data_IF_571927184874
#
_entry.id   IF_571927184874
#
_cell.length_a   1.000
_cell.length_b   1.000
_cell.length_c   1.000
_cell.angle_alpha   90.00
_cell.angle_beta   90.00
_cell.angle_gamma   90.00
#
_symmetry.space_group_name_H-M   'P 1'
#
loop_
_entity.id
_entity.type
_entity.pdbx_description
1 polymer ?
#
# COMPACT_ATOMS: atom_id res chain seq x y z
N UNK A 1 -39.52 -0.38 -5.59
CA UNK A 1 -38.75 -1.07 -5.02
C UNK A 1 -39.64 -2.54 -6.21
N UNK A 2 -38.96 -3.17 -6.75
CA UNK A 2 -40.03 -4.33 -7.14
C UNK A 2 -40.40 -5.50 -7.01
N UNK A 3 -41.72 -5.46 -6.30
CA UNK A 3 -42.23 -6.67 -5.15
C UNK A 3 -42.03 -8.18 -5.65
N UNK A 4 -41.82 -8.76 -7.02
CA UNK A 4 -41.63 -9.81 -7.49
C UNK A 4 -40.55 -10.00 -7.07
N UNK A 5 -39.51 -9.62 -7.16
CA UNK A 5 -38.48 -9.93 -7.31
C UNK A 5 -37.77 -10.29 -5.83
N UNK A 6 -38.48 -9.40 -5.12
CA UNK A 6 -38.01 -9.57 -3.06
C UNK A 6 -38.80 -11.05 -3.12
N UNK A 7 -39.66 -11.11 -3.75
CA UNK A 7 -41.02 -12.31 -3.21
C UNK A 7 -40.01 -13.74 -3.53
N UNK A 8 -39.54 -13.32 -4.99
CA UNK A 8 -38.99 -14.92 -5.69
C UNK A 8 -37.47 -15.21 -4.53
N UNK A 9 -36.66 -14.00 -4.55
CA UNK A 9 -35.40 -14.28 -3.72
C UNK A 9 -35.44 -14.84 -2.41
N UNK A 10 -36.47 -13.96 -1.66
CA UNK A 10 -36.73 -14.65 -0.07
C UNK A 10 -37.34 -15.85 -0.56
N UNK A 11 -38.31 -16.52 -1.12
CA UNK A 11 -38.26 -17.89 -1.50
C UNK A 11 -37.58 -19.07 -1.78
N UNK A 12 -36.42 -18.13 -2.43
CA UNK A 12 -35.19 -19.56 -2.62
C UNK A 12 -34.13 -19.80 -1.55
N UNK A 13 -34.16 -18.34 -1.23
CA UNK A 13 -33.27 -18.49 0.66
C UNK A 13 -33.71 -19.38 1.34
N UNK A 14 -35.19 -19.07 1.60
CA UNK A 14 -35.41 -19.97 2.38
C UNK A 14 -36.02 -21.37 1.97
N UNK A 15 -36.41 -22.05 1.07
CA UNK A 15 -35.10 -23.21 0.29
C UNK A 15 -34.08 -23.98 0.53
N UNK A 16 -33.26 -23.07 0.61
CA UNK A 16 -31.70 -23.11 0.34
C UNK A 16 -31.72 -23.49 2.13
N UNK A 17 -32.18 -23.06 3.07
CA UNK A 17 -32.21 -22.81 4.54
C UNK A 17 -32.95 -24.17 5.00
N UNK A 18 -34.11 -24.61 4.41
CA UNK A 18 -34.79 -25.89 4.47
C UNK A 18 -34.16 -27.00 3.91
N UNK A 19 -33.22 -26.78 3.11
CA UNK A 19 -32.27 -28.19 2.55
C UNK A 19 -31.18 -28.32 2.92
N UNK A 20 -30.20 -27.63 3.37
CA UNK A 20 -29.21 -27.23 4.11
C UNK A 20 -29.42 -28.11 5.95
N UNK A 21 -30.68 -28.17 6.20
CA UNK A 21 -30.83 -28.74 7.45
C UNK A 21 -30.63 -27.41 8.51
N UNK A 22 -31.87 -27.06 8.93
CA UNK A 22 -32.14 -25.69 10.28
C UNK A 22 -31.25 -26.35 11.19
N UNK A 23 -30.78 -27.09 11.96
CA UNK A 23 -30.24 -27.74 12.50
C UNK A 23 -28.55 -27.09 12.80
N UNK A 24 -28.19 -27.18 10.98
CA UNK A 24 -26.61 -27.24 11.00
C UNK A 24 -25.96 -25.72 11.45
N UNK A 25 -27.39 -24.76 11.02
CA UNK A 25 -26.74 -23.32 10.50
C UNK A 25 -27.40 -22.52 11.48
N UNK A 26 -27.77 -22.87 12.21
CA UNK A 26 -28.44 -21.94 13.68
C UNK A 26 -27.41 -21.34 14.51
N UNK A 27 -26.54 -21.61 14.27
CA UNK A 27 -25.42 -21.35 15.23
C UNK A 27 -25.28 -19.45 15.46
N UNK A 28 -26.48 -18.97 16.32
CA UNK A 28 -26.04 -17.73 16.90
C UNK A 28 -26.46 -16.06 16.12
N UNK A 29 -25.84 -16.14 14.94
CA UNK A 29 -25.97 -15.21 13.87
C UNK A 29 -27.30 -14.25 13.78
N UNK A 30 -27.64 -13.47 14.10
CA UNK A 30 -28.32 -12.44 13.78
C UNK A 30 -28.92 -11.90 12.08
N UNK A 31 -27.68 -12.12 11.31
CA UNK A 31 -28.14 -11.83 9.93
C UNK A 31 -28.38 -12.81 9.36
N UNK A 32 -28.60 -14.30 10.16
CA UNK A 32 -29.20 -15.38 8.81
C UNK A 32 -30.70 -15.20 9.77
N UNK A 33 -31.53 -14.49 10.82
CA UNK A 33 -33.05 -14.01 10.61
C UNK A 33 -33.89 -13.51 10.01
N UNK A 34 -33.15 -12.84 9.03
CA UNK A 34 -33.81 -11.75 8.23
C UNK A 34 -34.07 -12.04 6.65
N UNK A 35 -34.86 -11.84 6.24
CA UNK A 35 -34.84 -11.98 4.93
C UNK A 35 -33.78 -11.33 3.67
N UNK A 36 -33.26 -11.66 2.65
CA UNK A 36 -32.13 -10.91 1.55
C UNK A 36 -32.69 -9.57 1.34
N UNK A 37 -33.90 -9.33 1.28
CA UNK A 37 -34.43 -8.50 0.61
C UNK A 37 -34.16 -7.03 1.84
N UNK A 38 -34.46 -7.80 2.72
CA UNK A 38 -34.66 -6.60 4.13
C UNK A 38 -32.88 -6.59 4.53
N UNK A 39 -31.89 -7.23 4.20
CA UNK A 39 -31.05 -7.00 4.59
C UNK A 39 -30.43 -6.34 3.57
N UNK A 40 -30.24 -6.44 2.07
CA UNK A 40 -29.88 -5.02 1.53
C UNK A 40 -31.01 -3.94 1.61
N UNK A 41 -32.08 -4.13 1.52
CA UNK A 41 -32.69 -2.58 2.06
C UNK A 41 -32.11 -1.97 3.35
N UNK A 42 -31.92 -2.62 4.32
CA UNK A 42 -30.72 -1.96 5.58
C UNK A 42 -29.36 -1.18 4.81
N UNK A 43 -28.72 -2.09 4.54
CA UNK A 43 -27.68 -1.66 3.74
C UNK A 43 -27.96 -0.51 2.64
N UNK A 44 -28.73 -0.34 2.09
CA UNK A 44 -29.18 0.60 0.83
C UNK A 44 -29.52 1.70 1.56
N UNK A 45 -29.64 1.79 3.00
CA UNK A 45 -30.31 3.08 3.74
C UNK A 45 -28.84 4.04 3.72
N UNK A 46 -27.81 3.20 4.20
CA UNK A 46 -26.76 4.60 3.54
C UNK A 46 -25.80 3.68 2.85
N UNK A 47 -25.44 3.67 1.61
CA UNK A 47 -24.13 3.13 0.83
C UNK A 47 -23.08 3.45 1.32
N UNK A 48 -23.08 5.34 1.53
CA UNK A 48 -21.75 6.04 1.44
C UNK A 48 -20.83 5.20 2.82
N UNK A 49 -21.35 4.64 3.82
CA UNK A 49 -20.59 3.99 4.36
C UNK A 49 -19.81 2.56 4.28
N UNK A 50 -20.27 2.45 3.46
CA UNK A 50 -19.44 1.03 2.63
C UNK A 50 -18.92 1.33 1.67
N UNK A 51 -19.16 2.10 0.89
CA UNK A 51 -18.54 2.84 -0.30
C UNK A 51 -17.13 3.34 0.30
N UNK A 52 -17.55 4.40 1.33
CA UNK A 52 -16.04 4.86 2.10
C UNK A 52 -15.00 3.74 2.17
N UNK A 53 -15.83 2.93 3.01
CA UNK A 53 -14.80 1.51 3.48
C UNK A 53 -13.91 0.92 2.18
N UNK A 54 -14.59 0.91 0.82
CA UNK A 54 -14.17 -0.08 -0.26
C UNK A 54 -13.10 1.03 -1.02
N UNK A 55 -13.75 2.15 -0.99
CA UNK A 55 -12.23 2.95 -1.53
C UNK A 55 -10.67 3.43 -0.61
N UNK A 56 -10.91 2.92 0.81
CA UNK A 56 -9.84 3.58 1.89
C UNK A 56 -8.77 2.38 0.95
N UNK A 57 -7.64 2.87 0.72
CA UNK A 57 -6.57 2.22 0.16
C UNK A 57 -5.53 1.68 1.88
N UNK A 58 -5.51 0.46 1.92
CA UNK A 58 -5.05 -0.09 2.70
C UNK A 58 -3.74 -0.62 2.27
N UNK A 59 -3.07 -0.24 0.71
CA UNK A 59 -1.99 -1.36 0.55
C UNK A 59 -0.77 -0.28 1.24
N UNK A 60 -0.14 -1.07 1.63
CA UNK A 60 1.32 -0.44 1.66
C UNK A 60 2.07 -0.10 0.88
N UNK A 61 1.38 -0.68 -0.64
CA UNK A 61 2.49 -0.49 -1.39
C UNK A 61 1.97 0.69 -2.58
N UNK A 62 2.53 1.29 -2.81
CA UNK A 62 2.46 2.22 -4.04
C UNK A 62 1.83 1.95 -4.86
N UNK A 63 0.66 2.16 -5.56
CA UNK A 63 -0.02 1.75 -6.82
C UNK A 63 1.24 1.76 -7.91
N UNK A 64 1.41 0.98 -8.75
CA UNK A 64 2.46 1.15 -10.06
C UNK A 64 1.06 2.67 -10.82
N UNK A 65 2.35 3.53 -11.19
CA UNK A 65 1.73 4.79 -12.41
C UNK A 65 1.40 5.79 -11.41
N UNK A 66 1.15 6.10 -9.59
CA UNK A 66 1.00 6.96 -8.96
C UNK A 66 2.57 7.58 -8.85
N UNK A 67 2.41 8.94 -9.48
CA UNK A 67 3.98 9.57 -9.40
C UNK A 67 4.23 10.01 -8.11
N UNK A 68 4.67 9.39 -6.76
CA UNK A 68 5.53 10.13 -5.75
C UNK A 68 5.50 11.55 -5.94
N UNK A 69 4.58 12.53 -5.52
CA UNK A 69 4.70 13.52 -5.38
C UNK A 69 4.83 13.81 -3.74
N UNK A 70 5.58 14.53 -3.65
CA UNK A 70 5.87 14.57 -1.83
C UNK A 70 6.66 13.18 -1.31
N UNK A 71 7.80 13.32 -1.89
CA UNK A 71 9.03 13.05 -1.05
C UNK A 71 9.14 13.98 0.01
N UNK A 72 8.37 14.89 0.52
CA UNK A 72 8.64 16.13 1.44
C UNK A 72 7.30 16.36 2.38
N UNK A 73 7.53 16.77 3.66
CA UNK A 73 6.49 17.50 4.57
C UNK A 73 5.94 16.30 5.38
N UNK A 74 6.37 16.29 6.84
CA UNK A 74 5.31 15.19 7.68
C UNK A 74 4.55 15.92 8.88
N UNK A 75 3.46 16.41 7.78
CA UNK A 75 2.64 17.48 8.42
C UNK A 75 0.91 17.16 8.11
N UNK A 76 0.86 16.00 6.81
CA UNK A 76 -0.53 15.79 6.53
C UNK A 76 -1.22 14.71 7.13
N UNK A 77 -1.56 14.89 7.59
CA UNK A 77 -2.10 13.38 8.72
C UNK A 77 -3.68 13.51 8.27
N UNK A 78 -4.30 14.92 8.13
CA UNK A 78 -5.64 15.09 7.93
C UNK A 78 -6.10 15.07 6.90
N UNK A 79 -5.74 15.10 5.91
CA UNK A 79 -6.09 15.49 4.28
C UNK A 79 -6.33 13.85 3.23
N UNK A 80 -5.86 12.62 3.95
CA UNK A 80 -6.24 11.33 3.35
C UNK A 80 -7.36 10.44 3.77
N UNK A 81 -8.49 11.56 4.01
CA UNK A 81 -9.71 10.76 4.52
C UNK A 81 -10.46 10.92 3.77
N UNK A 82 -10.27 11.07 2.28
CA UNK A 82 -11.53 11.05 1.15
C UNK A 82 -10.54 9.84 0.12
N UNK A 83 -10.84 8.42 0.47
CA UNK A 83 -10.48 7.22 -0.38
C UNK A 83 -10.54 7.92 -1.81
N UNK A 84 -9.73 6.77 -2.58
CA UNK A 84 -9.65 7.45 -3.92
C UNK A 84 -11.02 6.94 -4.59
N UNK A 85 -12.32 7.67 -5.49
CA UNK A 85 -13.67 7.03 -6.07
C UNK A 85 -13.30 5.91 -6.86
N UNK A 86 -12.36 5.43 -7.67
CA UNK A 86 -11.87 4.59 -8.54
C UNK A 86 -11.30 3.53 -7.82
N UNK A 87 -10.59 3.16 -6.47
CA UNK A 87 -10.10 2.07 -5.87
C UNK A 87 -11.40 1.28 -5.32
N UNK A 88 -11.36 0.56 -5.64
CA UNK A 88 -12.59 -0.55 -5.06
C UNK A 88 -11.41 -1.83 -4.20
N UNK A 89 -11.46 -1.70 -2.86
CA UNK A 89 -10.79 -2.61 -2.20
C UNK A 89 -11.63 -3.42 -1.65
N UNK A 90 -11.82 -5.12 -2.15
CA UNK A 90 -12.95 -5.72 -1.41
C UNK A 90 -12.46 -6.96 -0.74
N UNK A 91 -11.10 -6.76 -0.68
CA UNK A 91 -10.08 -7.82 0.22
C UNK A 91 -11.10 -8.37 2.02
N UNK A 92 -11.84 -7.30 2.50
CA UNK A 92 -12.07 -7.76 3.81
C UNK A 92 -13.51 -8.35 3.52
N UNK A 93 -14.15 -7.95 2.66
CA UNK A 93 -15.41 -8.48 2.22
C UNK A 93 -14.90 -9.78 1.62
N UNK A 94 -14.61 -10.18 0.60
CA UNK A 94 -13.98 -11.74 0.44
C UNK A 94 -13.57 -12.69 1.72
N UNK A 95 -12.80 -11.77 2.61
CA UNK A 95 -11.93 -12.53 3.59
C UNK A 95 -13.11 -13.04 4.54
N UNK A 96 -14.56 -11.74 4.50
CA UNK A 96 -15.53 -12.41 5.62
C UNK A 96 -16.38 -13.55 4.79
N UNK A 97 -16.74 -13.89 3.38
CA UNK A 97 -17.69 -14.50 2.44
C UNK A 97 -16.62 -15.80 2.81
N UNK A 98 -15.24 -15.62 2.88
CA UNK A 98 -14.50 -17.04 2.99
C UNK A 98 -14.39 -17.54 4.22
N UNK A 99 -14.69 -16.76 5.17
CA UNK A 99 -14.61 -17.39 6.69
C UNK A 99 -15.94 -17.77 6.82
N UNK A 100 -17.34 -17.66 6.53
CA UNK A 100 -18.29 -17.44 6.78
C UNK A 100 -18.44 -19.31 5.21
N UNK A 101 -17.98 -19.70 4.68
CA UNK A 101 -17.91 -20.51 3.56
C UNK A 101 -17.11 -21.36 4.68
N UNK A 102 -15.88 -21.19 5.32
CA UNK A 102 -15.11 -22.44 6.12
C UNK A 102 -16.16 -22.74 7.06
N UNK A 103 -16.73 -21.87 7.97
CA UNK A 103 -17.45 -22.23 8.99
C UNK A 103 -18.92 -22.96 8.45
N UNK A 104 -19.26 -23.10 7.17
CA UNK A 104 -20.62 -23.83 7.23
C UNK A 104 -19.82 -25.25 6.50
N UNK A 105 -18.80 -25.41 6.06
CA UNK A 105 -18.33 -26.90 5.87
C UNK A 105 -17.72 -27.53 6.96
N UNK A 106 -17.16 -26.92 7.65
CA UNK A 106 -16.38 -27.48 9.26
C UNK A 106 -16.11 -26.74 10.06
N UNK A 107 -17.34 -26.52 11.11
CA UNK A 107 -16.92 -25.58 12.31
C UNK A 107 -15.34 -25.58 13.53
N UNK A 108 -15.02 -27.32 13.99
CA UNK A 108 -13.85 -27.35 13.67
C UNK A 108 -13.01 -26.80 13.02
N UNK A 109 -12.73 -26.19 11.81
CA UNK A 109 -11.84 -26.03 11.03
C UNK A 109 -11.55 -24.64 10.78
N UNK A 110 -12.03 -23.69 11.38
CA UNK A 110 -12.06 -22.43 11.47
C UNK A 110 -11.32 -21.58 11.73
N UNK A 111 -10.41 -22.05 12.62
CA UNK A 111 -9.33 -21.67 13.16
C UNK A 111 -8.14 -21.99 12.07
N UNK A 112 -7.60 -22.70 11.08
CA UNK A 112 -6.99 -23.35 10.49
C UNK A 112 -7.29 -22.43 9.13
N UNK A 113 -8.46 -22.15 8.37
CA UNK A 113 -8.61 -20.88 7.83
C UNK A 113 -8.33 -19.74 7.85
N UNK A 114 -8.84 -19.37 9.41
CA UNK A 114 -8.26 -18.27 9.97
C UNK A 114 -7.14 -18.08 9.76
N UNK A 115 -6.14 -19.03 10.57
CA UNK A 115 -4.23 -18.63 10.66
C UNK A 115 -3.90 -18.99 9.31
N UNK A 116 -4.55 -19.20 8.00
CA UNK A 116 -4.11 -18.84 6.88
C UNK A 116 -4.53 -18.01 5.98
N UNK A 117 -5.50 -17.19 6.66
CA UNK A 117 -5.69 -15.93 6.38
C UNK A 117 -4.41 -14.78 6.66
N UNK A 118 -4.54 -14.94 8.14
CA UNK A 118 -3.28 -14.52 8.69
C UNK A 118 -1.90 -13.80 7.54
N UNK A 119 -1.49 -15.08 7.10
CA UNK A 119 -0.05 -15.46 6.56
C UNK A 119 -0.23 -14.38 5.11
N UNK A 120 -1.35 -14.09 4.40
CA UNK A 120 -1.66 -13.62 3.52
C UNK A 120 -1.21 -11.96 3.54
N UNK A 121 -1.63 -11.78 4.64
CA UNK A 121 -1.09 -10.22 5.37
C UNK A 121 0.40 -9.79 4.77
N UNK A 122 0.92 -8.98 4.45
CA UNK A 122 2.07 -8.36 3.87
C UNK A 122 2.99 -8.32 5.42
N UNK A 123 3.74 -8.80 6.13
CA UNK A 123 4.07 -8.12 6.94
C UNK A 123 4.98 -6.79 6.85
N UNK A 124 4.90 -6.02 7.03
CA UNK A 124 5.36 -4.62 7.02
C UNK A 124 6.92 -4.78 7.45
N UNK A 125 7.93 -4.94 6.37
CA UNK A 125 9.17 -4.88 6.23
C UNK A 125 9.56 -3.60 6.62
N UNK A 126 10.65 -3.10 7.52
CA UNK A 126 11.35 -2.14 7.61
C UNK A 126 11.69 -1.88 6.60
N UNK A 127 11.85 -0.92 6.27
CA UNK A 127 12.55 -0.04 4.66
C UNK A 127 14.07 0.27 5.12
N UNK A 128 14.73 -0.75 4.62
CA UNK A 128 16.09 -1.29 4.58
C UNK A 128 16.42 -0.78 3.34
N UNK A 129 17.62 0.40 3.14
CA UNK A 129 18.46 0.52 2.13
C UNK A 129 19.43 -1.18 1.87
N UNK A 130 18.72 -1.31 0.54
CA UNK A 130 19.47 -2.90 0.63
C UNK A 130 20.54 -2.73 -0.32
N UNK A 131 20.86 -1.32 -1.05
CA UNK A 131 22.00 -0.90 -1.40
C UNK A 131 22.96 -0.63 -0.38
N UNK A 132 22.91 -0.35 0.63
CA UNK A 132 23.60 -0.42 1.73
C UNK A 132 24.58 -1.66 2.15
N UNK A 133 23.76 -3.17 2.21
CA UNK A 133 24.79 -4.34 2.24
C UNK A 133 26.01 -3.97 0.98
N UNK A 134 27.43 -4.41 1.91
CA UNK A 134 28.33 -5.10 0.91
C UNK A 134 28.62 -4.24 0.13
N UNK A 135 29.40 -2.71 1.16
CA UNK A 135 29.78 -1.64 0.38
C UNK A 135 29.79 -1.07 -0.97
N UNK A 136 27.78 -1.64 -1.43
CA UNK A 136 28.26 -0.77 -2.58
C UNK A 136 26.99 0.23 -2.56
N UNK A 137 27.58 1.16 -1.35
CA UNK A 137 27.63 2.36 -0.95
C UNK A 137 28.10 2.91 -0.43
N UNK A 138 28.88 4.09 -1.00
CA UNK A 138 30.17 5.18 0.05
C UNK A 138 29.38 5.51 1.56
N UNK A 139 30.73 5.28 2.46
CA UNK A 139 29.81 5.62 3.82
C UNK A 139 31.00 6.45 4.09
N UNK A 140 30.84 7.39 5.37
CA UNK A 140 31.76 8.35 5.35
C UNK A 140 31.96 8.33 6.66
N UNK A 141 32.11 6.86 7.11
CA UNK A 141 33.08 6.53 8.36
C UNK A 141 34.55 6.91 8.88
N UNK A 142 35.20 7.40 9.80
CA UNK A 142 36.44 7.26 9.97
C UNK A 142 37.07 5.56 10.26
N UNK A 143 38.06 5.75 9.53
CA UNK A 143 38.94 4.22 9.77
C UNK A 143 39.97 4.36 10.45
N UNK A 144 40.48 3.92 12.13
CA UNK A 144 41.35 4.45 13.05
C UNK A 144 42.43 3.60 12.83
N UNK A 145 42.33 2.98 11.92
CA UNK A 145 43.84 2.00 11.61
C UNK A 145 44.02 2.43 10.20
N UNK A 146 43.27 3.37 9.16
CA UNK A 146 44.38 4.50 8.40
C UNK A 146 44.28 5.87 9.11
N UNK A 147 43.86 6.04 9.76
CA UNK A 147 44.22 7.36 10.48
C UNK A 147 45.86 7.67 10.25
N UNK A 148 46.46 8.50 9.97
CA UNK A 148 47.35 8.93 10.10
C UNK A 148 48.59 7.62 9.32
N UNK A 149 48.03 7.06 8.12
CA UNK A 149 48.68 6.20 7.82
C UNK A 149 50.23 6.54 7.00
N UNK A 150 49.60 7.69 6.48
CA UNK A 150 51.12 8.53 5.08
C UNK A 150 50.99 10.00 6.18
N UNK A 151 52.47 10.76 6.06
CA UNK A 151 52.36 12.08 6.15
C UNK A 151 52.62 12.52 5.14
N UNK A 152 51.44 14.07 5.48
CA UNK A 152 51.41 14.75 3.31
C UNK A 152 52.69 15.06 2.97
N UNK A 153 52.87 14.30 1.60
CA UNK A 153 53.88 15.01 1.07
C UNK A 153 53.62 16.22 0.41
N UNK A 154 54.63 17.61 0.62
CA UNK A 154 54.66 18.57 0.01
C UNK A 154 54.82 18.92 -1.62
N UNK A 155 54.02 18.58 -2.78
CA UNK A 155 54.30 18.91 -4.24
C UNK A 155 54.60 20.35 -4.34
N UNK A 156 55.45 20.35 -5.05
CA UNK A 156 55.66 21.54 -5.53
C UNK A 156 54.89 21.81 -6.81
N UNK A 157 54.14 22.71 -6.82
CA UNK A 157 52.59 22.82 -7.69
C UNK A 157 53.27 24.17 -8.38
N UNK A 158 53.84 23.83 -9.89
CA UNK A 158 54.20 24.92 -10.81
C UNK A 158 52.97 26.61 -10.61
N UNK A 159 53.81 27.78 -10.57
CA UNK A 159 53.23 28.89 -10.18
C UNK A 159 52.18 29.38 -11.44
N UNK A 160 52.55 28.52 -12.92
CA UNK A 160 51.28 28.72 -13.97
C UNK A 160 50.35 27.50 -13.96
N UNK A 161 50.15 26.47 -12.78
CA UNK A 161 49.74 25.46 -13.04
C UNK A 161 47.73 25.32 -13.23
N UNK A 162 47.37 27.26 -12.73
CA UNK A 162 46.50 27.09 -12.55
C UNK A 162 45.50 27.45 -14.02
N UNK A 163 46.42 28.39 -15.14
CA UNK A 163 45.89 29.14 -16.01
C UNK A 163 46.24 28.01 -17.29
N UNK A 164 47.11 27.00 -16.79
CA UNK A 164 47.06 25.76 -17.53
C UNK A 164 46.21 24.93 -17.58
N UNK A 165 45.68 24.51 -16.40
CA UNK A 165 44.18 23.94 -16.28
C UNK A 165 42.88 24.35 -16.45
N UNK A 166 43.01 25.52 -16.54
CA UNK A 166 41.64 26.24 -17.27
C UNK A 166 41.56 26.57 -18.17
N UNK A 167 42.41 26.39 -19.51
CA UNK A 167 42.98 26.56 -20.81
C UNK A 167 43.43 24.34 -21.15
N UNK A 168 43.05 24.28 -20.43
CA UNK A 168 43.58 22.46 -20.96
C UNK A 168 42.61 21.84 -21.78
N UNK A 169 41.22 22.13 -21.87
CA UNK A 169 40.30 21.75 -23.29
C UNK A 169 39.57 23.08 -23.73
N UNK A 170 40.02 23.36 -24.89
CA UNK A 170 39.30 24.23 -26.05
C UNK A 170 38.78 25.78 -24.87
N UNK A 171 39.72 26.91 -25.32
CA UNK A 171 39.37 28.05 -24.98
C UNK A 171 37.62 28.39 -24.77
N UNK A 172 37.08 28.54 -23.46
CA UNK A 172 36.15 29.28 -23.44
C UNK A 172 35.65 30.29 -24.31
N UNK A 173 35.63 30.59 -25.53
CA UNK A 173 35.83 31.73 -26.24
C UNK A 173 33.84 31.55 -26.32
N UNK A 174 33.64 32.41 -25.50
CA UNK A 174 32.44 32.93 -25.72
C UNK A 174 32.51 34.24 -24.90
N UNK A 175 33.18 35.09 -25.94
CA UNK A 175 32.46 36.54 -25.57
C UNK A 175 31.15 36.19 -25.80
N UNK A 176 30.67 36.25 -24.56
CA UNK A 176 29.04 36.47 -25.09
C UNK A 176 29.03 38.08 -23.95
N UNK A 177 28.80 39.20 -24.82
CA UNK A 177 28.39 40.58 -24.74
C UNK A 177 29.39 41.77 -24.28
N UNK A 178 29.58 42.78 -24.47
CA UNK A 178 28.63 44.14 -24.78
C UNK A 178 29.51 44.72 -26.03
N UNK A 179 27.92 44.95 -27.07
CA UNK A 179 28.21 46.23 -27.48
C UNK A 179 27.95 47.81 -26.40
N UNK A 180 29.07 48.62 -26.48
CA UNK A 180 28.85 49.49 -26.23
C UNK A 180 28.47 50.75 -27.50
N UNK A 181 27.34 51.53 -27.12
CA UNK A 181 26.89 53.06 -27.64
C UNK A 181 27.42 53.20 -29.11
#
# INVERSE_FOLDING_TARGET
MCVFRNKAVDKWQRRTQVTTGAAAIKGKLHAFNQNVSEQVASYMRDPSRMIKQMQQSRSTVAVFGTVPEEAMEPNQEEKKLEGDPELVEDAEFYQQLLKEFFETIDPASSEAAFYAMKKFQTKKRKIVDRRASKSRKIRYNVHEKIVNFMAPRRVKIPPNSADLLKNLFGLKTRNGLACEV
#
